data_IF_884947490605
#
_entry.id   IF_884947490605
#
_cell.length_a   1.000
_cell.length_b   1.000
_cell.length_c   1.000
_cell.angle_alpha   90.00
_cell.angle_beta   90.00
_cell.angle_gamma   90.00
#
_symmetry.space_group_name_H-M   'P 1'
#
loop_
_entity.id
_entity.type
_entity.pdbx_description
1 polymer ?
#
# COMPACT_ATOMS: atom_id res chain seq x y z
N UNK A 1 -32.89 -41.65 32.72
CA UNK A 1 -32.05 -42.45 33.71
C UNK A 1 -30.52 -41.77 33.66
N UNK A 2 -30.50 -40.62 34.45
CA UNK A 2 -29.36 -40.04 34.52
C UNK A 2 -28.23 -40.77 35.04
N UNK A 3 -27.05 -40.97 34.22
CA UNK A 3 -25.48 -41.56 34.83
C UNK A 3 -24.82 -40.14 34.84
N UNK A 4 -24.37 -39.50 35.82
CA UNK A 4 -23.11 -38.67 35.78
C UNK A 4 -21.72 -39.64 35.84
N UNK A 5 -20.90 -39.16 35.38
CA UNK A 5 -19.68 -39.91 35.73
C UNK A 5 -18.47 -38.93 35.60
N UNK A 6 -17.93 -38.55 37.07
CA UNK A 6 -16.75 -37.91 37.14
C UNK A 6 -15.87 -38.87 36.78
N UNK A 7 -14.93 -37.85 36.15
CA UNK A 7 -13.46 -38.06 36.00
C UNK A 7 -12.35 -36.94 36.82
N UNK A 8 -12.01 -37.12 37.67
CA UNK A 8 -10.87 -36.21 38.37
C UNK A 8 -9.74 -36.44 37.65
N UNK A 9 -9.08 -35.58 37.37
CA UNK A 9 -8.10 -35.55 36.51
C UNK A 9 -6.86 -34.81 37.71
N UNK A 10 -6.21 -35.50 38.04
CA UNK A 10 -4.47 -35.37 39.00
C UNK A 10 -4.05 -34.45 38.05
N UNK A 11 -3.88 -32.87 38.68
CA UNK A 11 -2.64 -32.10 38.06
C UNK A 11 -1.33 -32.24 38.80
N UNK A 12 -0.53 -32.32 38.25
CA UNK A 12 1.41 -32.60 38.57
C UNK A 12 1.43 -31.45 39.50
N UNK A 13 2.59 -31.61 40.53
CA UNK A 13 2.81 -30.30 41.70
C UNK A 13 3.61 -29.49 40.63
N UNK A 14 3.38 -28.11 40.81
CA UNK A 14 4.25 -26.84 40.68
C UNK A 14 4.85 -26.55 41.82
N UNK A 15 6.16 -26.52 42.12
CA UNK A 15 7.31 -25.73 42.61
C UNK A 15 6.80 -24.70 43.25
N UNK A 16 6.93 -24.44 44.63
CA UNK A 16 6.67 -23.09 45.15
C UNK A 16 7.74 -21.67 44.41
N UNK A 17 6.61 -20.97 43.63
CA UNK A 17 7.35 -19.77 43.06
C UNK A 17 7.48 -18.84 43.89
N UNK A 18 8.40 -18.24 44.80
CA UNK A 18 8.59 -16.99 45.44
C UNK A 18 7.59 -15.64 44.94
N UNK A 19 6.93 -15.61 46.15
CA UNK A 19 6.14 -14.53 46.45
C UNK A 19 7.16 -13.36 46.24
N UNK A 20 7.11 -12.17 44.91
CA UNK A 20 7.49 -11.31 45.15
C UNK A 20 6.04 -10.00 45.47
N UNK A 21 6.29 -9.52 46.14
CA UNK A 21 5.60 -8.64 47.05
C UNK A 21 5.91 -7.16 46.18
N UNK A 22 5.09 -7.79 45.02
CA UNK A 22 5.28 -6.11 44.33
C UNK A 22 4.07 -5.12 44.41
N UNK A 23 4.59 -3.51 44.84
CA UNK A 23 4.04 -2.96 46.05
C UNK A 23 3.23 -2.67 44.67
N UNK A 24 2.09 -2.11 44.75
CA UNK A 24 1.04 -1.37 43.71
C UNK A 24 1.10 -0.15 43.36
N UNK A 25 1.82 0.65 43.64
CA UNK A 25 2.54 1.82 42.82
C UNK A 25 3.41 1.57 42.07
N UNK A 26 4.42 0.53 41.64
CA UNK A 26 5.61 -0.34 41.29
C UNK A 26 4.68 0.05 39.61
N UNK A 27 3.52 -1.06 39.68
CA UNK A 27 2.61 -1.23 38.19
C UNK A 27 1.85 0.06 37.69
N UNK A 28 1.80 1.27 38.64
CA UNK A 28 1.39 2.21 38.38
C UNK A 28 2.26 3.03 37.43
N UNK A 29 3.95 3.11 37.86
CA UNK A 29 5.07 3.63 37.42
C UNK A 29 4.94 3.33 36.00
N UNK A 30 5.13 1.82 35.91
CA UNK A 30 5.68 1.07 34.77
C UNK A 30 4.74 0.73 33.67
N UNK A 31 3.32 1.04 34.07
CA UNK A 31 2.00 1.78 32.72
C UNK A 31 1.99 3.25 32.67
N UNK A 32 2.77 3.79 33.31
CA UNK A 32 2.47 5.40 32.78
C UNK A 32 3.64 5.60 31.88
N UNK A 33 5.24 4.67 32.39
CA UNK A 33 6.17 5.03 30.93
C UNK A 33 5.87 4.18 29.83
N UNK A 34 5.08 3.38 29.79
CA UNK A 34 4.24 2.05 28.63
C UNK A 34 3.86 3.23 27.69
N UNK A 35 2.73 3.82 28.47
CA UNK A 35 2.02 4.77 27.58
C UNK A 35 2.45 6.03 27.15
N UNK A 36 3.96 6.30 28.21
CA UNK A 36 4.16 8.05 27.26
C UNK A 36 5.43 7.26 25.96
N UNK A 37 5.95 6.47 26.30
CA UNK A 37 6.44 5.66 25.08
C UNK A 37 5.76 5.30 24.02
N UNK A 38 4.56 4.82 23.88
CA UNK A 38 3.82 4.70 22.80
C UNK A 38 3.26 5.91 22.05
N UNK A 39 3.33 7.18 22.40
CA UNK A 39 2.87 8.35 21.82
C UNK A 39 4.15 9.22 20.81
N UNK A 40 4.97 8.81 21.14
CA UNK A 40 6.51 9.38 19.85
C UNK A 40 6.56 8.54 18.89
N UNK A 41 5.87 7.99 18.01
CA UNK A 41 5.86 8.00 16.88
C UNK A 41 5.56 9.66 15.72
N UNK A 42 6.52 9.93 15.77
CA UNK A 42 6.10 11.50 14.87
C UNK A 42 5.31 11.06 13.52
N UNK A 43 3.75 11.43 14.07
CA UNK A 43 3.09 11.99 12.69
C UNK A 43 3.25 12.77 12.32
N UNK A 44 3.52 12.86 10.53
CA UNK A 44 4.06 13.87 9.88
C UNK A 44 2.28 14.52 10.54
N UNK A 45 2.77 16.11 10.16
CA UNK A 45 1.49 17.03 10.16
C UNK A 45 0.74 17.27 9.34
N UNK A 46 -0.80 16.37 10.28
CA UNK A 46 -1.76 16.79 8.63
C UNK A 46 -1.75 18.08 8.03
N UNK A 47 -1.69 17.82 6.54
CA UNK A 47 -1.90 18.99 5.85
C UNK A 47 -0.28 19.24 5.18
N UNK A 48 0.48 18.67 5.36
CA UNK A 48 2.17 18.70 4.64
C UNK A 48 1.94 17.89 3.49
N UNK A 49 1.97 19.14 2.10
CA UNK A 49 2.39 18.37 1.19
C UNK A 49 3.26 17.32 1.02
N UNK A 50 3.19 15.99 0.53
CA UNK A 50 4.06 15.07 -0.24
C UNK A 50 4.89 15.30 -1.43
N UNK A 51 6.00 14.63 -1.78
CA UNK A 51 6.39 14.06 -2.66
C UNK A 51 6.95 12.72 -2.94
N UNK A 52 6.46 11.56 -3.45
CA UNK A 52 6.85 10.39 -3.55
C UNK A 52 7.52 10.11 -4.80
N UNK A 53 8.98 9.73 -4.55
CA UNK A 53 9.47 9.21 -6.44
C UNK A 53 9.58 8.09 -5.77
N UNK A 54 8.78 7.26 -6.65
CA UNK A 54 9.13 5.63 -7.07
C UNK A 54 9.27 4.98 -8.33
N UNK A 55 9.87 3.98 -8.62
CA UNK A 55 9.56 3.07 -9.91
C UNK A 55 8.63 2.23 -9.46
N UNK A 56 7.28 1.12 -10.75
CA UNK A 56 6.72 0.66 -10.64
C UNK A 56 7.29 -0.29 -11.53
N UNK A 57 7.19 -1.83 -11.36
CA UNK A 57 7.44 -2.63 -11.89
C UNK A 57 6.49 -3.62 -12.70
N UNK A 58 6.57 -3.05 -14.05
CA UNK A 58 4.80 -3.73 -14.88
C UNK A 58 5.30 -4.55 -15.52
N UNK A 59 5.35 -6.22 -15.03
CA UNK A 59 5.34 -6.96 -15.72
C UNK A 59 4.67 -8.09 -16.15
N UNK A 60 4.53 -7.99 -17.69
CA UNK A 60 3.14 -8.36 -18.30
C UNK A 60 2.90 -9.76 -18.27
N UNK A 61 2.12 -10.63 -17.73
CA UNK A 61 2.28 -11.99 -17.60
C UNK A 61 2.55 -12.76 -15.86
N UNK A 62 2.99 -11.97 -15.25
CA UNK A 62 3.39 -11.56 -13.56
C UNK A 62 2.59 -10.89 -12.90
N UNK A 63 3.00 -9.70 -12.90
CA UNK A 63 2.31 -8.89 -12.15
C UNK A 63 1.47 -7.61 -12.89
N UNK A 64 1.43 -7.69 -14.34
CA UNK A 64 -0.12 -7.54 -15.00
C UNK A 64 -0.89 -8.51 -15.83
N UNK A 65 -1.89 -8.78 -15.70
CA UNK A 65 -2.83 -9.60 -16.52
C UNK A 65 -4.04 -8.91 -17.17
N UNK A 66 -3.65 -9.02 -18.59
CA UNK A 66 -5.24 -9.11 -19.56
C UNK A 66 -6.19 -10.07 -18.84
N UNK A 67 -7.36 -9.70 -18.62
CA UNK A 67 -8.22 -10.04 -17.93
C UNK A 67 -9.62 -10.13 -18.81
N UNK A 68 -9.80 -9.06 -19.78
CA UNK A 68 -10.67 -8.70 -21.12
C UNK A 68 -10.00 -8.72 -21.79
N UNK A 69 -10.44 -9.28 -23.62
CA UNK A 69 -9.98 -8.69 -24.40
C UNK A 69 -11.49 -7.62 -25.42
N UNK A 70 -10.61 -6.87 -25.51
CA UNK A 70 -11.86 -5.84 -26.23
C UNK A 70 -12.36 -6.38 -27.76
N UNK A 71 -13.71 -5.96 -28.40
CA UNK A 71 -14.48 -6.71 -29.49
C UNK A 71 -13.41 -6.32 -30.65
N UNK A 72 -12.67 -5.07 -30.81
CA UNK A 72 -11.85 -4.46 -31.91
C UNK A 72 -10.67 -4.15 -31.13
N UNK A 73 -9.66 -4.87 -32.22
CA UNK A 73 -8.26 -4.70 -31.81
C UNK A 73 -7.49 -4.59 -30.73
N UNK A 74 -7.38 -3.73 -29.87
CA UNK A 74 -6.95 -3.46 -28.38
C UNK A 74 -8.00 -2.66 -27.32
N UNK A 75 -8.72 -1.84 -28.67
CA UNK A 75 -9.90 -0.72 -27.93
C UNK A 75 -10.65 -2.22 -26.68
N UNK A 76 -10.79 -1.48 -25.34
CA UNK A 76 -11.73 -2.05 -24.39
C UNK A 76 -10.66 -3.67 -23.78
N UNK A 77 -9.28 -3.59 -24.32
CA UNK A 77 -8.80 -4.75 -23.30
C UNK A 77 -8.34 -4.07 -21.72
N UNK A 78 -8.38 -4.87 -21.33
CA UNK A 78 -8.44 -4.47 -19.94
C UNK A 78 -7.88 -5.18 -19.30
N UNK A 79 -6.47 -4.69 -18.78
CA UNK A 79 -5.34 -5.03 -17.40
C UNK A 79 -5.98 -4.65 -16.00
N UNK A 80 -5.71 -5.73 -15.10
CA UNK A 80 -5.10 -5.82 -13.79
C UNK A 80 -3.19 -5.74 -13.32
N UNK A 81 -3.16 -5.16 -12.47
CA UNK A 81 -2.02 -4.82 -11.89
C UNK A 81 -1.87 -4.84 -10.57
N UNK A 82 -1.08 -5.77 -9.72
CA UNK A 82 -0.57 -5.29 -8.67
C UNK A 82 1.31 -5.58 -8.74
N UNK A 83 2.05 -4.42 -9.02
CA UNK A 83 3.00 -3.75 -9.33
C UNK A 83 4.21 -3.72 -8.21
N UNK A 84 4.76 -4.08 -7.82
CA UNK A 84 5.96 -3.78 -6.73
C UNK A 84 6.44 -2.08 -7.16
N UNK A 85 6.63 -1.20 -5.86
CA UNK A 85 6.93 0.27 -6.24
C UNK A 85 8.48 0.11 -5.32
N UNK A 86 9.36 0.68 -6.21
CA UNK A 86 10.78 0.67 -5.56
C UNK A 86 11.24 2.12 -5.44
N UNK A 87 12.20 1.75 -4.71
CA UNK A 87 13.11 3.40 -4.21
C UNK A 87 14.32 2.92 -5.60
N UNK A 88 14.42 2.42 -6.31
CA UNK A 88 15.46 2.54 -7.81
C UNK A 88 14.86 1.47 -8.57
N UNK A 89 15.72 1.69 -9.66
CA UNK A 89 15.24 1.13 -11.18
C UNK A 89 15.38 -0.63 -11.33
N UNK A 90 16.43 -0.91 -10.18
CA UNK A 90 16.44 -2.29 -10.10
C UNK A 90 15.15 -2.84 -9.41
N UNK A 91 14.61 -4.13 -9.76
CA UNK A 91 13.66 -4.88 -9.31
C UNK A 91 14.27 -5.57 -7.80
N UNK A 92 15.53 -5.54 -7.79
CA UNK A 92 16.14 -5.94 -5.97
C UNK A 92 16.13 -4.72 -5.64
N UNK A 93 15.83 -3.78 -5.38
CA UNK A 93 15.51 -2.12 -4.55
C UNK A 93 15.15 -2.21 -3.64
N UNK A 94 14.76 -1.47 -2.28
CA UNK A 94 14.05 -1.55 -1.38
C UNK A 94 12.39 -1.38 -2.02
N UNK A 95 11.40 -2.36 -1.70
CA UNK A 95 10.59 -2.31 -2.07
C UNK A 95 9.67 -1.35 -1.20
N UNK A 96 9.00 -0.36 -1.27
CA UNK A 96 8.37 0.66 -0.54
C UNK A 96 6.48 1.00 -0.71
N UNK A 97 6.39 -0.42 -1.31
CA UNK A 97 3.95 -0.42 -1.70
C UNK A 97 4.51 -1.79 -3.14
N UNK A 98 3.00 -0.84 -3.26
CA UNK A 98 2.38 -1.73 -4.39
C UNK A 98 1.51 -1.02 -5.33
N UNK A 99 1.69 -1.06 -6.41
CA UNK A 99 0.71 -0.22 -7.60
C UNK A 99 -0.48 -1.41 -7.59
N UNK A 100 -1.61 -1.27 -7.11
CA UNK A 100 -2.52 -2.02 -7.39
C UNK A 100 -4.20 -1.41 -7.91
N UNK A 101 -4.18 -1.70 -9.45
CA UNK A 101 -5.28 -1.36 -10.01
C UNK A 101 -5.51 -1.92 -11.49
N UNK A 102 -6.45 -1.23 -12.36
CA UNK A 102 -6.33 -2.06 -13.83
C UNK A 102 -5.76 -0.58 -14.45
N UNK A 103 -5.98 -0.85 -16.18
CA UNK A 103 -5.67 -0.23 -16.91
C UNK A 103 -7.14 -0.63 -18.48
N UNK A 104 -7.44 0.23 -18.87
CA UNK A 104 -8.09 -0.24 -19.91
C UNK A 104 -7.88 0.59 -21.24
N UNK A 105 -7.82 -0.07 -22.38
CA UNK A 105 -7.27 0.52 -23.84
C UNK A 105 -8.59 1.57 -23.76
N UNK A 106 -8.48 3.12 -24.11
CA UNK A 106 -9.89 3.61 -24.26
C UNK A 106 -10.01 4.51 -25.79
N UNK A 107 -8.95 3.86 -26.36
CA UNK A 107 -8.49 4.88 -27.36
C UNK A 107 -9.14 3.38 -28.65
N UNK A 108 -9.99 4.09 -29.33
CA UNK A 108 -11.55 3.38 -30.57
C UNK A 108 -10.31 3.54 -31.73
N UNK A 109 -9.52 4.36 -32.09
CA UNK A 109 -9.08 4.45 -33.67
C UNK A 109 -7.80 4.10 -33.72
N UNK A 110 -6.75 3.32 -32.89
CA UNK A 110 -5.92 2.60 -33.08
C UNK A 110 -5.20 4.03 -31.86
N UNK A 111 -3.72 3.37 -31.46
CA UNK A 111 -2.86 4.10 -30.42
C UNK A 111 -2.78 2.91 -28.76
N UNK A 112 -2.59 3.67 -28.02
CA UNK A 112 -2.59 3.10 -26.45
C UNK A 112 -2.80 4.32 -25.49
N UNK A 113 -3.80 5.14 -25.49
CA UNK A 113 -4.16 6.18 -24.58
C UNK A 113 -5.43 4.84 -23.50
N UNK A 114 -4.71 4.88 -22.58
CA UNK A 114 -5.65 4.09 -21.53
C UNK A 114 -5.85 4.98 -20.63
N UNK A 115 -7.29 4.68 -20.20
CA UNK A 115 -7.81 4.86 -19.30
C UNK A 115 -7.45 4.17 -17.45
N UNK A 116 -6.46 4.33 -16.50
CA UNK A 116 -5.73 4.12 -15.70
C UNK A 116 -6.92 4.06 -14.61
N UNK A 117 -6.53 3.66 -13.13
CA UNK A 117 -6.88 3.48 -11.83
C UNK A 117 -6.53 2.74 -10.94
N UNK A 118 -5.93 2.99 -10.37
CA UNK A 118 -5.37 2.49 -9.12
C UNK A 118 -5.27 3.18 -8.00
N UNK A 119 -4.14 1.82 -6.93
CA UNK A 119 -4.24 2.79 -5.53
C UNK A 119 -2.13 2.46 -5.55
N UNK A 120 -1.63 3.46 -4.91
CA UNK A 120 -0.16 3.58 -4.17
C UNK A 120 -0.55 3.06 -3.05
N UNK A 121 0.04 1.87 -2.63
CA UNK A 121 -0.07 1.53 -1.64
C UNK A 121 1.20 1.46 -0.74
N UNK A 122 1.28 2.05 0.35
CA UNK A 122 2.61 2.19 1.01
C UNK A 122 2.71 1.58 2.11
N UNK A 123 4.14 0.37 2.51
CA UNK A 123 4.14 -0.75 3.08
C UNK A 123 5.62 -0.24 3.76
N UNK A 124 6.28 0.64 3.89
CA UNK A 124 7.61 1.24 4.49
C UNK A 124 7.64 2.85 4.13
N UNK A 125 8.68 2.77 5.09
CA UNK A 125 8.84 4.72 5.41
C UNK A 125 7.94 5.28 6.39
N UNK A 126 7.84 6.72 6.34
CA UNK A 126 7.01 7.45 6.73
C UNK A 126 5.27 7.86 6.33
N UNK A 127 4.71 7.21 5.21
CA UNK A 127 3.64 7.14 5.22
C UNK A 127 3.29 5.61 5.15
N UNK A 128 4.18 4.47 6.18
CA UNK A 128 3.32 3.02 5.71
C UNK A 128 1.87 3.06 6.43
N UNK A 129 1.17 2.24 5.63
CA UNK A 129 0.07 2.25 5.82
C UNK A 129 -1.43 3.28 5.33
N UNK A 130 -0.85 4.07 4.41
CA UNK A 130 -1.52 4.72 3.80
C UNK A 130 -1.37 4.78 2.52
N UNK A 131 -2.59 5.31 1.45
CA UNK A 131 -2.35 4.79 0.33
C UNK A 131 -2.90 6.61 -0.60
N UNK A 132 -2.43 6.15 -1.80
CA UNK A 132 -2.81 7.33 -3.01
C UNK A 132 -3.71 6.98 -3.93
N UNK A 133 -4.36 7.15 -4.11
CA UNK A 133 -5.66 6.76 -5.43
C UNK A 133 -5.33 7.80 -6.48
N UNK A 134 -4.85 6.96 -7.56
CA UNK A 134 -4.48 7.45 -8.71
C UNK A 134 -5.42 7.21 -9.96
N UNK A 135 -6.00 8.45 -10.72
CA UNK A 135 -7.09 8.16 -11.60
C UNK A 135 -6.62 9.13 -13.45
N UNK A 136 -6.64 9.02 -14.28
CA UNK A 136 -6.54 9.49 -15.53
C UNK A 136 -6.53 9.04 -16.88
N UNK A 137 -6.71 9.06 -17.80
CA UNK A 137 -6.10 8.99 -18.91
C UNK A 137 -4.53 9.00 -18.86
N UNK A 138 -4.01 7.74 -19.24
CA UNK A 138 -2.69 7.59 -19.71
C UNK A 138 -2.34 7.93 -21.58
N UNK A 139 -1.54 8.62 -22.09
CA UNK A 139 -1.19 8.60 -23.73
C UNK A 139 -0.23 8.35 -23.67
N UNK A 140 0.02 6.76 -23.97
CA UNK A 140 1.26 5.75 -24.19
C UNK A 140 2.32 6.62 -24.94
N UNK A 141 1.87 7.15 -26.06
CA UNK A 141 2.91 7.83 -27.29
C UNK A 141 3.14 9.53 -26.83
N UNK A 142 3.30 10.26 -25.05
CA UNK A 142 3.90 10.83 -24.44
C UNK A 142 4.85 10.44 -23.58
N UNK A 143 5.92 11.07 -23.92
CA UNK A 143 7.16 10.94 -23.15
C UNK A 143 6.99 11.25 -21.57
N UNK A 144 6.33 12.18 -21.20
CA UNK A 144 5.66 12.88 -20.00
C UNK A 144 4.15 12.76 -19.08
N UNK A 145 3.40 12.03 -18.93
CA UNK A 145 2.22 11.59 -18.86
C UNK A 145 1.71 12.63 -17.19
N UNK A 146 0.44 12.72 -16.89
CA UNK A 146 0.08 13.58 -16.15
C UNK A 146 -1.20 13.22 -15.26
N UNK A 147 -1.07 11.73 -14.49
CA UNK A 147 -2.03 11.54 -14.35
C UNK A 147 -2.86 12.16 -12.86
N UNK A 148 -4.36 12.47 -12.29
CA UNK A 148 -4.99 12.58 -11.03
C UNK A 148 -4.68 12.13 -9.95
N UNK A 149 -4.07 12.75 -9.01
CA UNK A 149 -4.37 11.87 -7.74
C UNK A 149 -5.60 12.81 -7.11
N UNK A 150 -6.76 11.72 -7.06
CA UNK A 150 -8.00 11.87 -6.80
C UNK A 150 -8.70 11.62 -5.27
N UNK A 151 -7.70 11.17 -4.40
CA UNK A 151 -7.85 10.48 -3.08
C UNK A 151 -6.69 9.98 -2.39
N UNK A 152 -7.26 9.41 -1.33
CA UNK A 152 -6.29 9.03 -0.41
C UNK A 152 -6.58 8.43 0.88
N UNK A 153 -5.78 7.30 1.76
CA UNK A 153 -6.27 7.11 2.73
C UNK A 153 -5.03 7.57 3.64
N UNK A 154 -5.49 7.00 5.01
CA UNK A 154 -4.13 7.00 6.40
C UNK A 154 -4.02 8.35 6.19
N UNK A 155 -2.62 8.94 6.05
CA UNK A 155 -2.15 9.85 5.79
C UNK A 155 -2.63 11.33 5.06
N UNK A 156 -3.08 10.54 3.94
CA UNK A 156 -3.54 10.89 2.67
C UNK A 156 -5.08 10.90 2.61
N UNK A 157 -5.77 10.66 3.49
CA UNK A 157 -7.34 10.75 3.29
C UNK A 157 -7.42 12.50 2.85
N UNK A 158 -8.34 12.61 1.88
CA UNK A 158 -8.83 13.97 1.33
C UNK A 158 -7.95 14.30 0.65
N UNK A 159 -6.64 14.16 0.22
CA UNK A 159 -5.59 14.23 -0.57
C UNK A 159 -6.05 14.42 -1.99
N UNK A 160 -5.23 15.81 -2.80
CA UNK A 160 -5.35 15.33 -4.38
C UNK A 160 -4.12 15.98 -4.87
N UNK A 161 -3.62 16.20 -6.08
CA UNK A 161 -2.39 16.05 -6.69
C UNK A 161 -2.65 15.81 -7.98
N UNK A 162 -1.31 15.23 -8.40
CA UNK A 162 -1.18 14.53 -9.33
C UNK A 162 0.35 13.71 -9.37
N UNK A 163 0.42 12.95 -10.82
CA UNK A 163 1.49 11.70 -10.91
C UNK A 163 2.26 12.56 -12.30
N UNK A 164 2.98 12.69 -12.76
CA UNK A 164 3.70 12.73 -13.66
C UNK A 164 4.66 11.20 -13.92
N UNK A 165 4.57 10.53 -15.22
CA UNK A 165 4.54 9.41 -15.27
C UNK A 165 5.24 9.26 -16.06
N UNK A 166 6.60 8.36 -16.26
CA UNK A 166 7.43 7.88 -17.30
C UNK A 166 7.53 6.67 -17.58
N UNK A 167 7.64 6.25 -18.81
CA UNK A 167 7.94 4.69 -19.03
C UNK A 167 9.92 5.24 -18.81
N UNK A 168 10.58 3.79 -18.62
CA UNK A 168 11.91 4.04 -18.40
C UNK A 168 12.28 3.16 -19.62
N UNK A 169 11.68 2.10 -19.39
CA UNK A 169 11.53 0.65 -20.12
C UNK A 169 10.58 -0.08 -20.49
N UNK A 170 9.93 -0.89 -21.00
CA UNK A 170 8.49 -1.99 -21.16
C UNK A 170 8.39 -1.96 -19.91
N UNK A 171 8.60 -2.78 -19.41
CA UNK A 171 8.45 -3.53 -17.61
C UNK A 171 8.67 -2.05 -16.40
N UNK A 172 8.86 -1.28 -16.71
CA UNK A 172 10.17 0.02 -15.74
C UNK A 172 8.79 1.23 -16.11
N UNK A 173 8.33 1.84 -15.05
CA UNK A 173 7.70 2.90 -14.94
C UNK A 173 8.37 4.21 -14.07
N UNK A 174 8.44 5.45 -14.13
CA UNK A 174 8.87 6.42 -13.33
C UNK A 174 7.85 7.05 -12.38
N UNK A 175 7.64 7.42 -11.40
CA UNK A 175 6.69 7.91 -10.94
C UNK A 175 6.66 8.98 -9.55
N UNK A 176 6.77 10.12 -10.22
CA UNK A 176 6.64 11.55 -9.09
C UNK A 176 5.36 11.77 -9.20
N UNK A 177 5.15 11.65 -7.54
CA UNK A 177 3.62 11.69 -7.03
C UNK A 177 3.86 12.91 -6.26
N UNK A 178 2.98 14.22 -6.64
CA UNK A 178 3.07 14.84 -5.86
C UNK A 178 1.13 15.00 -5.15
N UNK A 179 1.54 14.75 -3.31
CA UNK A 179 0.25 14.87 -2.96
C UNK A 179 0.12 16.18 -2.02
N UNK A 180 -1.22 16.80 -2.34
CA UNK A 180 -1.17 17.83 -1.33
C UNK A 180 -2.42 17.48 -0.50
N UNK A 181 -2.46 17.09 1.10
CA UNK A 181 -3.75 16.62 1.93
C UNK A 181 -4.78 17.66 2.31
#
# INVERSE_FOLDING_TARGET
AVIRTSKRCCLPLIPAMACFNLNPTSFALAAAVAIILAVASPRPAAGASAHLHVYMHDVMGDSAMMVVRGPRGNFGNTVVMDDVLTEGTSASSAAVGRAQGQYIVASSKGGFELMVTMNVVLTSGAYTGSSVTVMGRDDTGVAVRELAVVGGTGQFRMAKGYVLWKTVRPDLLELDIYVNP
#
